data_IF_712720737218
#
_entry.id   IF_712720737218
#
_cell.length_a   1.000
_cell.length_b   1.000
_cell.length_c   1.000
_cell.angle_alpha   90.00
_cell.angle_beta   90.00
_cell.angle_gamma   90.00
#
_symmetry.space_group_name_H-M   'P 1'
#
loop_
_entity.id
_entity.type
_entity.pdbx_description
1 polymer ?
#
# COMPACT_ATOMS: atom_id res chain seq x y z
N UNK A 1 -15.18 21.98 6.38
CA UNK A 1 -13.85 21.68 6.91
C UNK A 1 -13.99 20.78 8.00
N UNK A 2 -14.23 19.96 7.72
CA UNK A 2 -14.13 18.39 9.29
C UNK A 2 -12.70 18.45 9.79
N UNK A 3 -12.75 18.51 11.39
CA UNK A 3 -11.43 18.06 11.61
C UNK A 3 -10.93 16.83 11.28
N UNK A 4 -9.32 16.10 10.82
CA UNK A 4 -9.06 15.15 10.77
C UNK A 4 -8.42 14.47 12.20
N UNK A 5 -9.55 13.98 12.76
CA UNK A 5 -9.41 13.13 13.94
C UNK A 5 -8.41 11.82 13.64
N UNK A 6 -7.34 12.41 13.75
CA UNK A 6 -6.36 11.18 13.58
C UNK A 6 -6.60 10.57 14.93
N UNK A 7 -7.52 9.28 14.86
CA UNK A 7 -7.22 8.02 15.44
C UNK A 7 -5.81 7.61 15.68
N UNK A 8 -5.43 7.67 16.45
CA UNK A 8 -3.85 6.62 16.49
C UNK A 8 -4.72 5.57 17.12
N UNK A 9 -5.30 4.55 16.55
CA UNK A 9 -5.20 2.58 16.90
C UNK A 9 -4.08 2.40 16.51
N UNK A 10 -3.31 1.90 17.62
CA UNK A 10 -2.33 0.60 18.31
C UNK A 10 -1.63 0.59 17.01
N UNK A 11 -0.08 0.58 16.82
CA UNK A 11 1.08 -0.25 16.89
C UNK A 11 0.61 -2.15 16.72
N UNK A 12 1.02 -1.74 14.95
CA UNK A 12 1.20 -3.14 14.09
C UNK A 12 0.99 -2.77 13.03
N UNK A 13 1.70 -1.94 12.38
CA UNK A 13 1.69 -1.42 11.30
C UNK A 13 3.41 -1.68 9.83
N UNK A 14 3.79 -2.67 10.28
CA UNK A 14 5.03 -3.48 9.40
C UNK A 14 4.62 -4.81 9.46
N UNK A 15 3.93 -5.47 8.96
CA UNK A 15 4.14 -6.52 8.31
C UNK A 15 4.26 -6.94 7.29
N UNK A 16 5.90 -7.21 7.35
CA UNK A 16 6.29 -8.03 6.25
C UNK A 16 5.56 -9.45 5.80
N UNK A 17 4.72 -9.20 4.44
CA UNK A 17 5.03 -10.52 4.17
C UNK A 17 5.86 -11.46 3.06
N UNK A 18 6.14 -11.93 3.22
CA UNK A 18 6.95 -13.08 2.27
C UNK A 18 6.68 -13.76 1.21
N UNK A 19 5.37 -13.47 0.92
CA UNK A 19 4.77 -14.01 -0.18
C UNK A 19 4.29 -13.24 -1.38
N UNK A 20 4.89 -12.04 -1.44
CA UNK A 20 4.77 -11.10 -2.56
C UNK A 20 6.14 -10.29 -2.39
N UNK A 21 6.65 -9.88 -3.52
CA UNK A 21 7.80 -9.48 -3.79
C UNK A 21 7.85 -8.07 -4.38
N UNK A 22 7.94 -7.23 -4.25
CA UNK A 22 8.40 -5.37 -4.63
C UNK A 22 7.97 -5.67 -6.27
N UNK A 23 9.21 -6.43 -6.81
CA UNK A 23 9.34 -6.68 -8.41
C UNK A 23 7.53 -6.95 -8.87
N UNK A 24 7.34 -8.14 -8.33
CA UNK A 24 6.10 -8.87 -9.08
C UNK A 24 4.72 -8.06 -8.78
N UNK A 25 4.66 -6.79 -7.42
CA UNK A 25 3.55 -5.99 -7.49
C UNK A 25 3.81 -4.56 -7.91
N UNK A 26 4.70 -4.15 -8.44
CA UNK A 26 5.11 -2.70 -8.89
C UNK A 26 4.55 -2.26 -9.99
N UNK A 27 4.60 -3.47 -11.04
CA UNK A 27 4.11 -3.52 -12.21
C UNK A 27 2.35 -3.26 -12.64
N UNK A 28 2.06 -4.34 -11.50
CA UNK A 28 0.53 -4.63 -11.57
C UNK A 28 -0.16 -3.17 -11.01
N UNK A 29 0.51 -2.39 -10.00
CA UNK A 29 -0.09 -1.16 -9.48
C UNK A 29 0.02 -0.43 -10.38
N UNK A 30 -0.77 0.81 -10.47
CA UNK A 30 -1.02 2.08 -10.93
C UNK A 30 -0.17 3.05 -10.42
N UNK A 31 1.46 2.85 -10.47
CA UNK A 31 2.21 3.92 -9.78
C UNK A 31 2.00 4.98 -10.44
N UNK A 32 1.90 6.08 -9.91
CA UNK A 32 1.33 7.35 -10.70
C UNK A 32 2.36 8.06 -10.01
N UNK A 33 3.61 8.23 -9.02
CA UNK A 33 4.66 9.16 -9.39
C UNK A 33 5.18 8.60 -8.15
N UNK A 34 6.85 8.84 -7.62
CA UNK A 34 7.75 8.81 -7.11
C UNK A 34 7.61 9.66 -5.78
N UNK A 35 7.26 9.16 -4.50
CA UNK A 35 6.97 9.77 -2.66
C UNK A 35 8.79 10.17 -2.72
N UNK A 36 8.87 10.35 -1.12
CA UNK A 36 10.15 10.38 -0.51
C UNK A 36 10.49 9.58 -0.22
N UNK A 37 11.64 9.45 0.29
CA UNK A 37 12.43 7.72 1.22
C UNK A 37 11.86 6.66 0.96
N UNK A 38 12.15 6.52 -0.58
CA UNK A 38 11.69 5.27 -1.40
C UNK A 38 10.60 4.77 -1.70
N UNK A 39 9.55 5.50 -1.03
CA UNK A 39 7.90 5.19 -1.51
C UNK A 39 7.97 5.89 -2.61
N UNK A 40 6.48 4.65 -3.14
CA UNK A 40 5.99 5.39 -4.68
C UNK A 40 4.18 5.43 -4.36
N UNK A 41 3.64 6.26 -4.51
CA UNK A 41 2.26 6.27 -4.69
C UNK A 41 1.35 6.03 -5.64
N UNK A 42 0.72 4.77 -5.70
CA UNK A 42 -0.21 4.35 -6.32
C UNK A 42 -2.05 4.29 -5.70
N UNK A 43 -2.85 4.21 -6.77
CA UNK A 43 -3.99 3.97 -6.50
C UNK A 43 -4.30 2.22 -5.62
N UNK A 44 -5.28 2.94 -4.07
CA UNK A 44 -5.64 1.64 -3.71
C UNK A 44 -6.29 0.78 -4.21
N UNK A 45 -6.61 -0.69 -5.11
CA UNK A 45 -6.82 -1.58 -5.18
C UNK A 45 -8.25 -2.18 -4.37
N UNK A 46 -7.86 -1.84 -3.07
CA UNK A 46 -9.43 -2.51 -2.23
C UNK A 46 -10.49 -1.38 -1.99
N UNK A 47 -10.46 -0.15 -1.98
CA UNK A 47 -11.25 0.72 -2.77
C UNK A 47 -11.40 1.38 -4.12
N UNK A 48 -12.23 2.10 -4.36
CA UNK A 48 -12.68 3.17 -5.24
C UNK A 48 -11.62 4.30 -4.88
N UNK A 49 -10.30 4.78 -5.44
CA UNK A 49 -9.72 5.26 -5.83
C UNK A 49 -9.05 6.61 -6.60
N UNK A 50 -9.72 7.50 -6.01
CA UNK A 50 -9.75 8.36 -7.51
C UNK A 50 -8.39 9.50 -7.37
N UNK A 51 -7.60 9.55 -6.38
CA UNK A 51 -6.09 10.14 -6.09
C UNK A 51 -5.21 8.77 -5.52
N UNK A 52 -4.30 8.75 -5.72
CA UNK A 52 -3.43 7.91 -5.36
C UNK A 52 -3.17 7.92 -4.21
N UNK A 53 -3.70 7.05 -3.21
CA UNK A 53 -4.05 7.02 -1.68
C UNK A 53 -2.73 5.82 -0.87
N UNK A 54 -2.25 4.45 -2.04
CA UNK A 54 -1.50 3.87 -1.22
C UNK A 54 0.12 4.36 -1.62
N UNK A 55 0.82 4.34 -0.47
CA UNK A 55 1.68 3.97 -0.59
C UNK A 55 2.30 2.31 -0.43
N UNK A 56 3.15 2.41 -1.30
CA UNK A 56 4.24 1.47 -2.27
C UNK A 56 5.60 1.26 -1.69
N UNK A 57 6.22 0.38 -1.16
CA UNK A 57 7.91 1.00 -0.42
C UNK A 57 8.55 -0.71 -0.85
N UNK A 58 9.88 -1.02 -1.51
CA UNK A 58 10.41 -2.00 -1.31
C UNK A 58 11.58 -2.10 -0.02
N UNK A 59 10.38 -3.20 0.74
CA UNK A 59 11.16 -3.61 2.09
C UNK A 59 13.18 -4.22 2.07
N UNK A 60 13.95 -4.37 3.61
CA UNK A 60 14.92 -4.38 3.15
C UNK A 60 15.36 -5.78 2.72
N UNK A 61 14.55 -7.10 2.76
CA UNK A 61 14.50 -8.41 2.14
C UNK A 61 13.74 -8.39 0.96
N UNK A 62 13.26 -7.33 -0.18
CA UNK A 62 12.70 -7.05 -1.02
C UNK A 62 11.29 -7.56 -0.65
N UNK A 63 10.94 -7.62 0.02
CA UNK A 63 9.46 -7.56 0.41
C UNK A 63 8.43 -6.47 0.03
N UNK A 64 7.25 -6.82 -0.24
CA UNK A 64 6.26 -5.63 -0.71
C UNK A 64 6.18 -5.01 0.87
N UNK A 65 6.22 -3.34 0.63
CA UNK A 65 5.73 -2.82 1.91
C UNK A 65 4.26 -1.96 1.76
N UNK A 66 3.58 -2.00 2.13
CA UNK A 66 2.00 -1.62 1.58
C UNK A 66 1.26 0.01 2.82
N UNK A 67 1.07 0.84 2.62
CA UNK A 67 0.17 1.69 3.70
C UNK A 67 -0.80 2.69 3.12
N UNK A 68 -2.00 1.81 3.03
CA UNK A 68 -3.07 3.02 3.14
C UNK A 68 -3.52 3.98 3.23
N UNK A 69 -3.93 5.38 3.32
CA UNK A 69 -3.41 6.56 3.83
C UNK A 69 -5.04 6.30 4.08
N UNK A 70 -5.86 5.42 3.30
CA UNK A 70 -7.80 5.69 3.51
C UNK A 70 -8.54 4.93 4.76
N UNK A 71 -7.55 3.61 4.94
CA UNK A 71 -8.17 3.03 6.19
C UNK A 71 -8.02 1.74 6.01
N UNK A 72 -8.19 1.40 4.40
CA UNK A 72 -7.49 -0.12 4.61
C UNK A 72 -6.59 -1.06 4.90
N UNK A 73 -7.60 -1.85 5.38
CA UNK A 73 -6.20 -2.92 6.15
C UNK A 73 -5.28 -3.61 5.04
N UNK A 74 -4.13 -3.80 5.78
CA UNK A 74 -2.68 -4.26 5.15
C UNK A 74 -3.32 -5.32 4.16
N UNK A 75 -4.20 -6.32 4.95
CA UNK A 75 -4.41 -7.70 4.47
C UNK A 75 -5.60 -7.74 3.35
N UNK A 76 -6.85 -6.77 3.05
CA UNK A 76 -7.40 -6.61 2.23
C UNK A 76 -6.63 -6.05 1.14
N UNK A 77 -5.93 -5.07 1.58
CA UNK A 77 -4.42 -4.32 0.17
C UNK A 77 -4.08 -5.99 -0.97
N UNK A 78 -3.48 -6.48 0.24
CA UNK A 78 -2.41 -7.55 -0.46
C UNK A 78 -3.17 -8.76 -0.72
N UNK A 79 -4.82 -8.85 -0.38
CA UNK A 79 -5.18 -10.27 -0.92
C UNK A 79 -6.16 -9.51 -2.08
N UNK A 80 -6.27 -8.12 -2.37
CA UNK A 80 -6.23 -7.40 -3.78
C UNK A 80 -5.38 -7.70 -4.90
N UNK A 81 -4.59 -7.01 -4.47
CA UNK A 81 -3.09 -7.26 -4.98
C UNK A 81 -2.55 -8.62 -5.74
N UNK A 82 -2.86 -9.71 -4.91
CA UNK A 82 -3.28 -10.99 -4.81
C UNK A 82 -4.37 -11.28 -6.40
N UNK A 83 -5.16 -10.83 -6.26
CA UNK A 83 -6.20 -10.85 -6.78
C UNK A 83 -5.64 -10.32 -8.65
N UNK A 84 -5.00 -9.16 -8.58
CA UNK A 84 -4.11 -8.59 -9.78
C UNK A 84 -3.57 -9.69 -10.55
N UNK A 85 -2.46 -10.03 -9.35
CA UNK A 85 -1.52 -10.82 -9.94
C UNK A 85 -1.36 -12.07 -10.53
N UNK A 86 -3.05 -13.01 -10.64
CA UNK A 86 -3.48 -14.17 -10.75
C UNK A 86 -3.66 -14.33 -12.36
#
# INVERSE_FOLDING_TARGET
MTPRKYIRIGKNYKQKIKLLSFDDAYPALEIVRDGSDGWFLARCPSHFDEHPSLGVKEGDDGELVVNCFFGCSTKEVIDEIRRILK
#
